data_IF_037296046860
#
_entry.id   IF_037296046860
#
_cell.length_a   1.000
_cell.length_b   1.000
_cell.length_c   1.000
_cell.angle_alpha   90.00
_cell.angle_beta   90.00
_cell.angle_gamma   90.00
#
_symmetry.space_group_name_H-M   'P 1'
#
loop_
_entity.id
_entity.type
_entity.pdbx_description
1 polymer ?
#
# COMPACT_ATOMS: atom_id res chain seq x y z
N UNK A 1 0.37 -12.14 13.75
CA UNK A 1 1.61 -11.43 14.04
C UNK A 1 0.87 -9.87 13.43
N UNK A 2 1.75 -9.20 14.17
CA UNK A 2 1.41 -7.39 13.40
C UNK A 2 2.39 -7.60 12.46
N UNK A 3 2.18 -6.30 11.49
CA UNK A 3 2.93 -5.64 10.33
C UNK A 3 4.06 -5.01 11.32
N UNK A 4 4.10 -4.13 12.60
CA UNK A 4 5.09 -3.51 13.24
C UNK A 4 6.00 -4.87 13.64
N UNK A 5 5.33 -5.88 14.35
CA UNK A 5 6.80 -6.76 14.02
C UNK A 5 7.76 -7.46 13.01
N UNK A 6 6.93 -7.51 11.98
CA UNK A 6 7.77 -8.06 10.57
C UNK A 6 8.59 -6.99 10.45
N UNK A 7 8.37 -5.30 10.17
CA UNK A 7 9.74 -4.63 9.93
C UNK A 7 10.78 -4.66 11.15
N UNK A 8 10.45 -4.74 12.51
CA UNK A 8 11.43 -5.00 13.55
C UNK A 8 12.04 -6.14 13.08
N UNK A 9 11.81 -7.10 12.66
CA UNK A 9 12.56 -8.35 12.45
C UNK A 9 13.20 -8.28 10.81
N UNK A 10 12.85 -8.11 9.92
CA UNK A 10 13.39 -7.90 9.03
C UNK A 10 13.84 -6.33 8.10
N UNK A 11 14.77 -6.89 7.75
CA UNK A 11 15.52 -5.46 7.06
C UNK A 11 15.04 -5.02 5.94
N UNK A 12 14.23 -6.13 5.08
CA UNK A 12 13.58 -5.65 3.97
C UNK A 12 12.31 -6.19 3.99
N UNK A 13 11.39 -5.89 4.15
CA UNK A 13 9.75 -5.78 3.81
C UNK A 13 9.21 -6.13 2.49
N UNK A 14 8.66 -6.76 1.64
CA UNK A 14 8.38 -7.70 0.66
C UNK A 14 6.54 -7.64 0.28
N UNK A 15 6.11 -7.05 0.16
CA UNK A 15 4.31 -6.80 -0.10
C UNK A 15 3.50 -6.66 -0.84
N UNK A 16 2.36 -7.07 -1.26
CA UNK A 16 1.69 -6.84 -2.16
C UNK A 16 0.22 -6.71 -1.70
N UNK A 17 -0.38 -5.96 -3.22
CA UNK A 17 -1.42 -4.99 -2.60
C UNK A 17 -2.58 -5.62 -3.66
N UNK A 18 -3.75 -6.74 -3.24
CA UNK A 18 -4.95 -6.62 -4.35
C UNK A 18 -6.20 -6.25 -4.20
N UNK A 19 -6.91 -5.81 -5.19
CA UNK A 19 -8.17 -5.78 -4.80
C UNK A 19 -9.22 -6.66 -4.90
N UNK A 20 -10.30 -6.74 -3.87
CA UNK A 20 -11.41 -7.11 -4.41
C UNK A 20 -12.27 -7.31 -5.43
N UNK A 21 -12.35 -8.83 -6.18
CA UNK A 21 -12.92 -8.20 -7.90
C UNK A 21 -14.60 -7.51 -7.43
N UNK A 22 -15.02 -6.66 -8.73
CA UNK A 22 -15.98 -6.08 -8.65
C UNK A 22 -17.30 -7.17 -8.08
N UNK A 23 -18.52 -6.81 -7.70
CA UNK A 23 -19.48 -7.53 -7.11
C UNK A 23 -20.20 -9.04 -7.66
N UNK A 24 -19.97 -8.18 -9.44
CA UNK A 24 -20.38 -8.72 -10.29
C UNK A 24 -19.46 -9.97 -11.50
N UNK A 25 -18.09 -9.86 -10.34
CA UNK A 25 -17.21 -10.94 -10.78
C UNK A 25 -17.23 -11.88 -9.80
N UNK A 26 -16.87 -13.40 -9.73
CA UNK A 26 -16.81 -14.24 -8.92
C UNK A 26 -15.67 -13.94 -8.16
N UNK A 27 -15.63 -14.69 -6.69
CA UNK A 27 -14.46 -14.76 -5.85
C UNK A 27 -13.25 -15.41 -6.46
N UNK A 28 -13.46 -16.34 -7.02
CA UNK A 28 -12.53 -17.53 -7.64
C UNK A 28 -11.37 -17.35 -8.16
N UNK A 29 -11.66 -15.88 -8.97
CA UNK A 29 -10.57 -15.09 -9.67
C UNK A 29 -9.49 -14.60 -8.61
N UNK A 30 -10.09 -14.16 -7.43
CA UNK A 30 -9.06 -13.39 -6.74
C UNK A 30 -8.61 -14.40 -5.83
N UNK A 31 -8.90 -15.88 -5.56
CA UNK A 31 -8.39 -16.99 -4.86
C UNK A 31 -7.18 -17.79 -6.04
N UNK A 32 -7.61 -17.68 -7.61
CA UNK A 32 -6.35 -17.64 -8.70
C UNK A 32 -5.32 -17.13 -8.42
N UNK A 33 -5.45 -15.53 -7.79
CA UNK A 33 -4.30 -14.58 -8.14
C UNK A 33 -3.74 -14.86 -6.91
N UNK A 34 -4.24 -15.00 -5.19
CA UNK A 34 -3.62 -15.67 -4.21
C UNK A 34 -2.73 -17.05 -4.36
N UNK A 35 -3.39 -17.91 -5.25
CA UNK A 35 -2.44 -18.87 -5.38
C UNK A 35 -1.41 -19.24 -6.09
N UNK A 36 -1.19 -18.22 -6.98
CA UNK A 36 0.05 -17.52 -7.38
C UNK A 36 0.90 -16.77 -6.78
N UNK A 37 0.70 -15.67 -6.05
CA UNK A 37 1.07 -14.71 -5.21
C UNK A 37 2.14 -15.50 -4.28
N UNK A 38 1.14 -16.25 -3.56
CA UNK A 38 1.78 -17.05 -2.67
C UNK A 38 2.89 -17.72 -2.68
N UNK A 39 3.55 -18.28 -3.72
CA UNK A 39 4.71 -19.18 -4.30
C UNK A 39 5.69 -17.94 -3.95
N UNK A 40 5.26 -16.72 -4.21
CA UNK A 40 6.56 -15.63 -3.96
C UNK A 40 6.46 -15.09 -2.53
N UNK A 41 6.42 -15.62 -1.74
CA UNK A 41 6.56 -15.50 -0.49
C UNK A 41 6.75 -14.21 -0.05
N UNK A 42 5.79 -13.40 -0.07
CA UNK A 42 5.52 -11.74 0.07
C UNK A 42 5.43 -12.25 1.99
N UNK A 43 6.05 -11.02 2.97
CA UNK A 43 5.61 -11.06 4.39
C UNK A 43 4.05 -10.47 4.64
N UNK A 44 3.75 -10.25 3.72
CA UNK A 44 1.71 -9.64 3.86
C UNK A 44 1.21 -9.67 2.19
N UNK A 45 0.32 -9.47 2.45
CA UNK A 45 -0.72 -9.01 1.68
C UNK A 45 -1.69 -7.85 1.52
N UNK A 46 -1.90 -6.87 1.08
CA UNK A 46 -2.95 -6.22 1.45
C UNK A 46 -4.00 -6.39 0.83
N UNK A 47 -5.39 -6.15 1.36
CA UNK A 47 -6.69 -5.98 0.52
C UNK A 47 -6.95 -4.88 0.71
N UNK A 48 -7.42 -4.02 -0.54
CA UNK A 48 -7.99 -2.48 -0.72
C UNK A 48 -9.34 -3.06 -0.46
N UNK A 49 -9.85 -1.65 0.11
CA UNK A 49 -11.14 -1.69 0.37
C UNK A 49 -12.33 -0.67 -0.85
N UNK A 50 -13.04 -1.17 -1.65
CA UNK A 50 -13.56 -0.74 -2.80
C UNK A 50 -14.16 0.36 -2.84
N UNK A 51 -13.92 1.23 -3.17
CA UNK A 51 -14.41 2.78 -3.89
C UNK A 51 -16.15 2.82 -4.12
N UNK A 52 -16.74 3.68 -3.46
CA UNK A 52 -18.24 3.27 -3.80
C UNK A 52 -18.83 2.58 -3.20
N UNK A 53 -18.29 1.55 -2.12
CA UNK A 53 -19.61 1.17 -1.30
C UNK A 53 -19.87 -0.32 -2.16
N UNK A 54 -19.69 -0.62 -3.25
CA UNK A 54 -19.60 -2.21 -4.05
C UNK A 54 -18.95 -3.44 -3.82
N UNK A 55 -17.76 -3.27 -3.07
CA UNK A 55 -16.79 -4.02 -2.65
C UNK A 55 -16.45 -3.85 -0.79
N UNK A 56 -17.34 -2.99 -0.04
CA UNK A 56 -17.22 -2.75 1.17
C UNK A 56 -17.24 -4.54 1.77
N UNK A 57 -18.34 -5.39 1.38
CA UNK A 57 -18.70 -6.54 1.86
C UNK A 57 -17.33 -7.66 2.24
N UNK A 58 -16.15 -7.46 0.62
CA UNK A 58 -15.74 -8.76 0.26
C UNK A 58 -14.49 -8.39 0.71
N UNK A 59 -14.21 -7.25 1.02
CA UNK A 59 -12.08 -6.69 2.21
C UNK A 59 -12.19 -7.20 3.01
N UNK A 60 -13.31 -7.64 3.85
CA UNK A 60 -12.70 -8.27 5.30
C UNK A 60 -12.41 -9.76 5.14
N UNK A 61 -13.61 -10.04 4.24
CA UNK A 61 -13.65 -11.55 4.16
C UNK A 61 -12.51 -12.12 3.04
N UNK A 62 -11.62 -11.40 2.26
CA UNK A 62 -10.55 -11.78 1.32
C UNK A 62 -9.51 -11.77 2.23
N UNK A 63 -9.81 -10.72 3.20
CA UNK A 63 -8.48 -10.51 4.21
C UNK A 63 -8.42 -11.73 5.26
N UNK A 64 -9.45 -11.97 5.90
CA UNK A 64 -9.39 -13.48 6.71
C UNK A 64 -8.74 -14.42 5.47
N UNK A 65 -9.40 -14.70 4.72
CA UNK A 65 -9.00 -15.41 3.66
C UNK A 65 -7.16 -15.95 3.05
N UNK A 66 -6.84 -14.45 2.99
CA UNK A 66 -5.77 -14.32 2.91
C UNK A 66 -4.43 -14.73 4.48
N UNK A 67 -5.51 -14.61 5.28
CA UNK A 67 -4.51 -15.08 7.05
C UNK A 67 -5.06 -16.97 7.08
N UNK A 68 -6.50 -16.93 6.86
CA UNK A 68 -6.36 -18.13 7.45
C UNK A 68 -6.25 -19.37 6.21
N UNK A 69 -6.09 -19.05 4.93
CA UNK A 69 -5.99 -19.97 3.81
C UNK A 69 -5.77 -20.10 3.07
N UNK A 70 -4.54 -19.29 3.21
CA UNK A 70 -2.89 -18.98 2.76
C UNK A 70 -2.10 -18.75 3.30
N UNK A 71 -2.27 -18.54 4.82
CA UNK A 71 -1.33 -18.25 5.70
C UNK A 71 -0.08 -17.28 5.45
N UNK A 72 -0.43 -16.22 5.12
CA UNK A 72 0.12 -14.93 4.66
C UNK A 72 -0.67 -13.92 5.61
N UNK A 73 0.59 -13.05 6.54
CA UNK A 73 -0.63 -11.73 7.16
C UNK A 73 -1.64 -11.19 6.44
N UNK A 74 -1.87 -10.55 6.45
CA UNK A 74 -3.04 -9.62 6.20
C UNK A 74 -3.10 -8.41 6.67
N UNK A 75 -3.75 -7.59 5.62
CA UNK A 75 -3.34 -5.88 5.53
C UNK A 75 -4.91 -5.84 5.47
N UNK A 76 -5.92 -5.42 6.25
CA UNK A 76 -7.60 -4.89 5.80
C UNK A 76 -7.48 -3.21 6.02
N UNK A 77 -7.43 -2.91 4.26
CA UNK A 77 -7.33 -1.03 4.15
C UNK A 77 -9.32 -0.91 5.04
N UNK A 78 -9.21 -0.13 5.40
CA UNK A 78 -10.53 0.78 6.01
C UNK A 78 -10.36 2.17 5.26
N UNK A 79 -11.68 3.09 5.24
CA UNK A 79 -12.22 4.27 4.61
C UNK A 79 -13.17 4.90 5.56
N UNK A 80 -12.33 6.15 5.82
CA UNK A 80 -13.38 7.33 6.44
C UNK A 80 -14.69 7.50 5.36
N UNK A 81 -14.79 7.58 3.98
CA UNK A 81 -15.93 7.74 3.35
C UNK A 81 -16.74 6.87 3.61
N UNK A 82 -18.23 7.68 4.32
CA UNK A 82 -19.10 6.95 4.81
C UNK A 82 -19.16 6.05 5.44
N UNK A 83 -17.84 6.22 6.56
CA UNK A 83 -17.91 4.61 7.51
C UNK A 83 -18.41 5.52 8.68
N UNK A 84 -19.61 4.83 9.39
CA UNK A 84 -19.81 5.08 10.98
C UNK A 84 -18.91 4.50 11.72
N UNK A 85 -18.38 4.99 12.95
CA UNK A 85 -18.06 4.25 13.75
C UNK A 85 -18.25 3.13 14.76
N UNK A 86 -20.03 2.60 14.43
CA UNK A 86 -20.35 0.84 14.68
C UNK A 86 -20.52 0.33 13.66
N UNK A 87 -20.37 0.34 12.33
CA UNK A 87 -20.06 -0.13 11.10
C UNK A 87 -18.42 -0.81 10.96
N UNK A 88 -17.25 0.71 11.44
CA UNK A 88 -15.90 -0.03 11.94
C UNK A 88 -15.99 -0.95 12.68
N UNK A 89 -16.39 -0.81 13.87
CA UNK A 89 -16.25 -1.65 14.78
C UNK A 89 -16.59 -2.46 14.52
N UNK A 90 -17.83 -3.07 13.94
CA UNK A 90 -17.99 -4.30 13.41
C UNK A 90 -17.44 -5.00 12.65
N UNK A 91 -16.56 -4.42 11.35
CA UNK A 91 -15.87 -4.68 11.02
C UNK A 91 -14.38 -5.73 11.44
N UNK A 92 -13.74 -4.30 12.21
CA UNK A 92 -12.89 -4.26 12.93
C UNK A 92 -13.02 -5.63 13.73
N UNK A 93 -13.76 -5.79 14.80
CA UNK A 93 -14.58 -7.00 15.27
C UNK A 93 -14.30 -8.47 14.39
N UNK A 94 -14.97 -8.20 13.39
CA UNK A 94 -14.91 -9.79 12.59
C UNK A 94 -13.24 -9.89 12.10
N UNK A 95 -12.55 -8.53 11.78
CA UNK A 95 -11.46 -8.88 11.41
C UNK A 95 -10.50 -9.88 12.54
N UNK A 96 -10.61 -9.43 13.93
CA UNK A 96 -10.21 -9.76 15.17
C UNK A 96 -10.41 -11.05 15.32
N UNK A 97 -11.73 -11.27 15.25
CA UNK A 97 -11.84 -12.81 15.89
C UNK A 97 -11.65 -13.48 14.63
N UNK A 98 -10.84 -13.25 13.64
CA UNK A 98 -10.61 -14.16 12.50
C UNK A 98 -9.08 -13.87 12.31
N UNK A 99 -8.28 -13.69 13.23
CA UNK A 99 -6.63 -12.99 13.78
C UNK A 99 -6.24 -12.38 12.40
N UNK A 100 -7.04 -11.53 11.70
CA UNK A 100 -6.51 -10.10 11.31
C UNK A 100 -6.34 -9.04 12.22
N UNK A 101 -5.12 -8.60 12.71
CA UNK A 101 -4.80 -7.47 13.12
C UNK A 101 -3.96 -6.29 12.53
N UNK A 102 -4.00 -6.66 11.54
CA UNK A 102 -3.68 -5.11 10.64
C UNK A 102 -4.42 -4.61 9.69
N UNK A 103 -4.27 -3.09 9.80
CA UNK A 103 -5.29 -2.15 8.89
C UNK A 103 -4.55 -0.87 8.62
N UNK A 104 -4.66 -0.98 7.72
CA UNK A 104 -4.43 0.34 6.80
C UNK A 104 -6.05 1.33 7.16
N UNK A 105 -5.53 2.54 8.01
CA UNK A 105 -6.12 3.51 7.74
C UNK A 105 -6.32 4.57 6.77
N UNK A 106 -6.89 4.83 6.14
CA UNK A 106 -7.35 5.89 5.03
C UNK A 106 -8.06 6.54 4.77
N UNK A 107 -8.12 7.77 3.98
CA UNK A 107 -9.64 8.75 3.87
C UNK A 107 -10.62 7.99 2.99
N UNK A 108 -9.97 6.99 1.68
CA UNK A 108 -10.74 6.91 0.97
C UNK A 108 -11.31 7.97 0.22
N UNK A 109 -11.36 7.59 -0.81
CA UNK A 109 -12.36 8.58 -2.28
C UNK A 109 -13.58 8.82 -2.30
N UNK A 110 -14.23 9.98 -2.39
CA UNK A 110 -15.74 10.29 -2.58
C UNK A 110 -15.77 9.30 -3.55
N UNK A 111 -17.32 8.85 -3.70
CA UNK A 111 -18.30 7.79 -5.32
C UNK A 111 -18.13 8.65 -6.31
N UNK A 112 -17.59 7.91 -7.40
CA UNK A 112 -17.55 9.13 -8.41
C UNK A 112 -18.66 9.31 -9.26
N UNK A 113 -18.59 10.99 -9.09
CA UNK A 113 -19.55 11.64 -9.31
C UNK A 113 -20.68 12.25 -8.61
N UNK A 114 -19.87 12.08 -6.90
CA UNK A 114 -20.91 12.28 -5.76
C UNK A 114 -19.51 13.56 -4.97
N UNK A 115 -18.66 13.97 -5.56
CA UNK A 115 -17.99 14.79 -4.73
C UNK A 115 -18.47 15.62 -3.86
N UNK A 116 -19.75 16.42 -3.76
CA UNK A 116 -20.40 17.34 -2.73
C UNK A 116 -21.76 16.62 -2.75
N UNK A 117 -21.97 15.21 -2.84
CA UNK A 117 -23.29 14.77 -2.55
C UNK A 117 -23.27 13.26 -1.66
N UNK A 118 -21.83 12.79 -1.28
CA UNK A 118 -21.96 11.43 -0.54
C UNK A 118 -22.46 11.88 0.91
N UNK A 119 -22.99 10.70 1.74
CA UNK A 119 -22.88 10.50 3.03
C UNK A 119 -22.14 10.86 3.72
N UNK A 120 -22.05 11.60 4.87
CA UNK A 120 -20.48 12.04 5.43
C UNK A 120 -20.74 10.94 6.81
N UNK A 121 -19.58 9.93 6.89
CA UNK A 121 -19.25 9.36 7.93
C UNK A 121 -19.05 10.28 9.16
N UNK A 122 -18.65 9.18 10.37
CA UNK A 122 -18.06 9.99 11.11
C UNK A 122 -16.63 10.11 11.40
N UNK A 123 -16.10 10.07 10.33
CA UNK A 123 -14.56 10.86 9.96
C UNK A 123 -14.53 11.40 8.90
N UNK A 124 -13.67 12.37 9.31
CA UNK A 124 -13.48 13.11 8.00
C UNK A 124 -12.20 12.99 7.43
N UNK A 125 -11.24 13.14 8.54
CA UNK A 125 -9.74 12.27 7.99
C UNK A 125 -9.39 10.75 8.63
N UNK A 126 -8.34 10.69 7.79
CA UNK A 126 -7.64 9.58 8.14
C UNK A 126 -6.56 9.38 9.76
N UNK A 127 -6.59 10.31 10.27
CA UNK A 127 -6.23 10.68 11.43
C UNK A 127 -7.06 10.33 12.51
N UNK A 128 -8.51 10.62 12.03
CA UNK A 128 -9.49 10.73 12.98
C UNK A 128 -10.29 8.79 13.19
N UNK A 129 -9.62 8.07 12.12
CA UNK A 129 -10.30 6.84 12.01
C UNK A 129 -9.04 6.40 13.20
N UNK A 130 -7.22 6.93 12.82
CA UNK A 130 -6.36 6.26 13.71
C UNK A 130 -6.75 6.41 15.10
N UNK A 131 -7.01 7.49 15.50
CA UNK A 131 -7.54 8.00 16.69
C UNK A 131 -8.63 6.81 17.23
N UNK A 132 -9.12 6.98 16.75
CA UNK A 132 -10.73 5.99 16.77
C UNK A 132 -10.46 4.66 17.39
N UNK A 133 -9.28 4.10 16.22
CA UNK A 133 -8.81 2.55 16.74
C UNK A 133 -7.58 2.49 17.24
N UNK A 134 -7.25 3.53 17.54
CA UNK A 134 -5.84 3.55 18.50
C UNK A 134 -6.55 3.52 20.10
N UNK A 135 -7.39 4.74 20.33
CA UNK A 135 -8.28 4.28 21.44
C UNK A 135 -8.93 3.23 22.22
N UNK A 136 -9.97 2.76 20.90
CA UNK A 136 -10.32 1.43 21.26
C UNK A 136 -9.94 0.49 21.29
N UNK A 137 -8.55 0.15 20.41
CA UNK A 137 -8.04 -1.13 20.45
C UNK A 137 -6.64 -1.30 20.96
N UNK A 138 -6.12 -0.27 21.41
CA UNK A 138 -4.96 -0.31 21.82
C UNK A 138 -3.61 -0.73 20.62
N UNK A 139 -3.08 -1.72 21.43
CA UNK A 139 -1.76 -2.06 21.10
C UNK A 139 -2.29 -3.92 20.06
N UNK A 140 -3.59 -4.53 20.42
CA UNK A 140 -4.24 -5.43 20.02
C UNK A 140 -4.34 -5.68 18.34
N UNK A 141 -4.06 -4.37 17.87
CA UNK A 141 -3.81 -3.93 15.93
C UNK A 141 -2.54 -3.16 15.90
N UNK A 142 -2.11 -3.24 14.65
CA UNK A 142 -1.24 -3.00 13.86
C UNK A 142 -1.67 -1.75 13.13
N UNK A 143 -1.97 -0.42 13.12
CA UNK A 143 -2.26 0.64 12.21
C UNK A 143 -1.06 0.97 11.56
N UNK A 144 -1.53 0.63 9.56
CA UNK A 144 -0.73 1.41 8.62
C UNK A 144 -1.42 2.77 8.16
N UNK A 145 -0.79 3.96 7.63
CA UNK A 145 -1.43 5.01 7.26
C UNK A 145 -0.31 5.23 6.13
N UNK A 146 -1.07 6.03 4.91
CA UNK A 146 -0.80 5.89 3.84
C UNK A 146 0.55 7.65 3.56
N UNK A 147 1.31 7.77 3.05
CA UNK A 147 2.65 8.55 2.62
C UNK A 147 2.46 8.95 1.02
N UNK A 148 2.64 10.43 1.29
CA UNK A 148 2.32 10.86 -0.49
C UNK A 148 4.14 11.66 -0.71
N UNK A 149 4.80 10.68 -1.17
CA UNK A 149 6.17 11.51 -1.57
C UNK A 149 6.21 12.56 -2.68
N UNK A 150 5.14 12.86 -3.47
CA UNK A 150 5.05 14.11 -3.86
C UNK A 150 3.89 15.03 -3.56
N UNK A 151 3.55 15.36 -2.60
CA UNK A 151 2.40 15.52 -1.70
C UNK A 151 0.91 15.25 -1.84
N UNK A 152 -0.10 14.95 -1.07
CA UNK A 152 -1.39 14.75 -1.20
C UNK A 152 -1.79 15.67 -2.62
N UNK A 153 -2.69 15.29 -3.20
CA UNK A 153 -3.05 15.88 -4.68
C UNK A 153 -4.71 17.23 -4.25
N UNK A 154 -4.44 17.09 -2.86
CA UNK A 154 -4.97 17.97 -2.19
C UNK A 154 -4.84 19.03 -1.57
N UNK A 155 -3.41 18.71 -0.90
CA UNK A 155 -2.69 19.72 -0.05
C UNK A 155 -1.38 20.56 -1.06
N UNK A 156 -2.06 21.38 -1.51
CA UNK A 156 -0.93 22.46 -2.36
C UNK A 156 0.51 22.81 -1.43
N UNK A 157 0.55 22.72 -0.04
CA UNK A 157 1.90 23.25 0.77
C UNK A 157 2.40 21.80 1.16
N UNK A 158 3.44 21.59 1.11
CA UNK A 158 4.20 20.07 0.67
C UNK A 158 4.57 20.50 2.59
N UNK A 159 5.05 21.44 3.36
CA UNK A 159 5.06 21.64 4.74
C UNK A 159 4.07 21.03 5.44
N UNK A 160 3.33 21.47 5.08
CA UNK A 160 1.58 21.51 5.48
C UNK A 160 1.59 20.34 5.86
N UNK A 161 1.39 19.30 4.42
CA UNK A 161 1.14 17.63 3.97
C UNK A 161 1.75 16.75 5.24
N UNK A 162 3.53 17.47 5.15
CA UNK A 162 4.32 16.82 6.25
C UNK A 162 3.92 16.77 7.54
N UNK A 163 3.62 18.00 7.95
CA UNK A 163 3.14 18.29 8.92
C UNK A 163 1.65 17.34 9.53
N UNK A 164 0.64 17.65 8.69
CA UNK A 164 -0.43 16.27 9.00
C UNK A 164 -0.25 14.67 9.14
N UNK A 165 0.99 14.51 8.03
CA UNK A 165 1.71 13.23 8.25
C UNK A 165 1.99 13.43 9.67
N UNK A 166 2.89 13.71 10.00
CA UNK A 166 3.11 13.85 11.51
C UNK A 166 2.45 13.47 12.32
N UNK A 167 1.35 14.76 12.47
CA UNK A 167 0.71 14.57 13.17
C UNK A 167 -0.29 13.15 12.91
N UNK A 168 -0.41 12.53 12.11
CA UNK A 168 -0.88 11.18 11.59
C UNK A 168 0.02 10.17 12.58
N UNK A 169 1.08 9.97 12.07
CA UNK A 169 1.98 9.07 13.02
C UNK A 169 1.89 8.91 14.49
N UNK A 170 2.05 10.25 15.42
CA UNK A 170 1.73 10.85 16.37
C UNK A 170 0.49 10.40 16.97
N UNK A 171 -0.56 10.22 16.20
CA UNK A 171 -1.75 9.44 16.85
C UNK A 171 -1.80 7.71 16.59
N UNK A 172 -1.17 7.67 16.06
CA UNK A 172 -0.60 5.76 16.61
C UNK A 172 -0.29 5.42 15.19
N UNK A 173 -0.04 5.65 14.36
CA UNK A 173 0.06 4.99 13.19
C UNK A 173 1.68 4.07 13.66
N UNK A 174 1.42 2.86 12.91
CA UNK A 174 2.87 2.29 13.61
C UNK A 174 3.69 1.84 12.19
N UNK A 175 3.41 2.06 11.18
CA UNK A 175 3.85 2.12 9.56
C UNK A 175 3.53 2.62 8.56
N UNK A 176 4.49 3.21 7.84
CA UNK A 176 3.66 3.80 6.39
C UNK A 176 3.90 3.00 4.95
N UNK A 177 2.76 3.40 4.16
CA UNK A 177 3.18 2.50 2.51
C UNK A 177 2.73 3.98 2.03
N UNK A 178 3.80 4.27 1.13
CA UNK A 178 3.55 5.54 0.20
C UNK A 178 2.85 5.35 -0.83
N UNK A 179 2.40 6.65 -1.44
CA UNK A 179 1.19 5.97 -2.59
C UNK A 179 2.42 5.82 -3.67
N UNK A 180 2.21 5.54 -5.07
CA UNK A 180 2.74 5.08 -6.19
C UNK A 180 3.60 6.77 -6.73
N UNK A 181 4.86 6.24 -7.40
CA UNK A 181 5.27 7.37 -7.53
C UNK A 181 6.41 6.67 -8.94
N UNK A 182 6.83 8.00 -9.82
CA UNK A 182 7.91 7.23 -11.06
C UNK A 182 9.45 7.64 -10.92
N UNK A 183 10.03 8.58 -9.80
CA UNK A 183 11.18 9.61 -9.66
C UNK A 183 11.42 8.62 -8.13
N UNK A 184 12.60 7.83 -8.21
CA UNK A 184 13.18 7.58 -6.64
C UNK A 184 13.74 8.54 -5.81
N UNK A 185 14.20 10.01 -6.97
CA UNK A 185 14.57 11.21 -6.45
C UNK A 185 13.54 11.69 -5.58
N UNK A 186 11.83 11.65 -5.96
CA UNK A 186 11.27 12.47 -4.92
C UNK A 186 11.16 11.55 -3.37
N UNK A 187 11.41 10.59 -4.00
CA UNK A 187 11.37 9.85 -2.53
C UNK A 187 12.49 10.10 -1.52
N UNK A 188 13.39 9.89 -1.99
CA UNK A 188 14.73 10.01 -1.55
C UNK A 188 14.43 11.75 -0.77
N UNK A 189 14.12 13.00 -1.61
CA UNK A 189 13.68 14.21 -0.78
C UNK A 189 13.07 14.09 0.03
N UNK A 190 11.48 13.16 -0.13
CA UNK A 190 10.32 12.68 0.79
C UNK A 190 11.08 12.37 1.86
N UNK A 191 12.14 11.01 1.82
CA UNK A 191 12.59 10.78 3.01
C UNK A 191 13.19 11.91 4.10
N UNK A 192 14.45 12.55 3.32
CA UNK A 192 15.31 13.80 4.15
C UNK A 192 13.99 14.11 5.41
N UNK A 193 13.07 14.91 4.28
CA UNK A 193 11.82 15.56 5.18
C UNK A 193 11.52 15.00 6.06
N UNK A 194 10.95 13.69 5.85
CA UNK A 194 10.09 13.20 6.91
C UNK A 194 10.89 12.89 8.04
N UNK A 195 12.39 12.61 7.95
CA UNK A 195 13.52 12.42 9.00
C UNK A 195 13.58 13.48 9.79
N UNK A 196 13.69 14.81 9.60
CA UNK A 196 14.00 15.95 10.11
C UNK A 196 12.56 16.59 10.61
N UNK A 197 11.44 15.89 10.01
CA UNK A 197 9.93 16.23 10.81
C UNK A 197 9.91 15.06 11.96
N UNK A 198 10.92 14.18 12.12
CA UNK A 198 10.82 13.64 13.25
C UNK A 198 9.74 12.54 13.16
N UNK A 199 9.94 12.25 11.66
CA UNK A 199 8.78 10.98 11.72
C UNK A 199 9.85 9.32 11.51
N UNK A 200 9.58 8.54 12.68
CA UNK A 200 10.37 7.29 12.73
C UNK A 200 9.97 6.68 12.52
N UNK A 201 8.83 5.88 11.95
CA UNK A 201 7.75 4.90 11.74
C UNK A 201 8.42 4.01 10.66
N UNK A 202 8.59 2.88 10.24
CA UNK A 202 9.07 2.20 9.30
C UNK A 202 8.04 2.81 7.79
N UNK A 203 8.57 3.27 6.88
CA UNK A 203 7.97 3.17 5.64
C UNK A 203 8.50 2.65 4.70
N UNK A 204 7.26 1.48 3.91
CA UNK A 204 7.25 0.70 2.93
C UNK A 204 6.98 1.52 1.29
N UNK A 205 7.57 1.37 0.12
CA UNK A 205 7.45 2.13 -0.53
C UNK A 205 6.57 1.49 -1.52
N UNK A 206 5.89 1.98 -2.30
CA UNK A 206 4.00 1.33 -3.15
C UNK A 206 5.11 1.97 -4.68
N UNK A 207 5.75 0.80 -5.32
CA UNK A 207 5.66 0.59 -6.48
C UNK A 207 4.35 0.22 -7.21
N UNK A 208 4.08 0.86 -8.51
CA UNK A 208 3.00 0.33 -9.66
C UNK A 208 3.53 0.32 -10.95
N UNK A 209 4.03 -1.19 -11.30
CA UNK A 209 4.11 -1.50 -12.88
C UNK A 209 3.11 -1.21 -13.65
N UNK A 210 3.81 -0.37 -14.59
CA UNK A 210 2.82 0.16 -15.23
C UNK A 210 2.48 -0.66 -16.84
N UNK A 211 1.63 -1.82 -17.24
CA UNK A 211 1.73 -2.02 -18.18
C UNK A 211 0.71 -2.52 -19.42
N UNK A 212 -0.04 -1.50 -18.49
CA UNK A 212 -0.95 -0.94 -20.22
C UNK A 212 -1.23 0.95 -20.27
N UNK A 213 -1.46 0.72 -21.29
CA UNK A 213 -1.71 2.44 -21.65
C UNK A 213 -2.79 2.82 -20.85
N UNK A 214 -4.31 2.71 -19.99
CA UNK A 214 -5.11 2.92 -20.06
C UNK A 214 -4.53 3.36 -18.28
N UNK A 215 -3.74 2.53 -17.73
CA UNK A 215 -3.54 2.60 -16.30
C UNK A 215 -2.52 4.07 -16.45
N UNK A 216 -1.99 4.33 -17.44
CA UNK A 216 -1.08 5.63 -17.74
C UNK A 216 -2.29 7.23 -17.21
N UNK A 217 -3.11 6.83 -18.32
CA UNK A 217 -4.23 8.15 -18.26
C UNK A 217 -4.93 8.21 -16.99
N UNK A 218 -5.22 6.76 -16.26
CA UNK A 218 -5.90 6.94 -15.25
C UNK A 218 -4.87 7.11 -13.36
N UNK A 219 -3.65 7.16 -13.56
CA UNK A 219 -2.46 7.03 -12.47
C UNK A 219 -2.17 8.59 -12.67
N UNK A 220 -1.80 9.27 -13.81
CA UNK A 220 -1.98 10.97 -13.86
C UNK A 220 -3.01 11.50 -13.13
N UNK A 221 -4.15 10.92 -13.75
CA UNK A 221 -5.46 11.96 -13.00
C UNK A 221 -5.69 11.64 -11.64
N UNK A 222 -5.45 10.57 -11.59
CA UNK A 222 -6.20 9.73 -10.03
C UNK A 222 -5.17 10.44 -8.48
N UNK A 223 -3.60 10.05 -9.04
CA UNK A 223 -2.62 10.23 -7.82
C UNK A 223 -1.87 11.14 -8.38
N UNK A 224 -2.03 12.21 -9.03
CA UNK A 224 -0.98 13.34 -9.15
C UNK A 224 0.58 12.98 -9.79
N UNK A 225 0.45 11.77 -9.91
CA UNK A 225 2.21 11.44 -10.03
C UNK A 225 2.53 11.77 -11.27
N UNK A 226 3.90 12.66 -10.99
CA UNK A 226 4.61 13.18 -12.05
C UNK A 226 5.49 11.90 -12.87
N UNK A 227 5.39 12.26 -14.23
CA UNK A 227 6.02 11.09 -15.32
C UNK A 227 7.42 11.94 -15.01
N UNK A 228 8.78 10.87 -14.54
CA UNK A 228 10.00 11.53 -15.57
C UNK A 228 10.18 11.19 -16.43
N UNK A 229 11.21 12.40 -17.70
CA UNK A 229 11.15 12.03 -19.05
C UNK A 229 11.44 10.63 -19.57
N UNK A 230 12.37 9.93 -18.74
CA UNK A 230 12.95 8.44 -19.00
C UNK A 230 11.69 7.77 -19.25
N UNK A 231 10.53 7.70 -18.32
CA UNK A 231 9.59 7.31 -18.13
C UNK A 231 8.64 7.31 -19.75
N UNK A 232 8.26 8.83 -19.88
CA UNK A 232 7.48 9.15 -21.13
C UNK A 232 8.40 8.41 -22.62
N UNK A 233 8.74 8.86 -22.57
CA UNK A 233 9.96 8.10 -23.76
C UNK A 233 9.56 6.58 -23.94
N UNK A 234 9.64 6.17 -23.02
CA UNK A 234 9.42 4.08 -22.65
C UNK A 234 7.97 3.92 -23.06
N UNK A 235 6.71 4.83 -22.89
CA UNK A 235 5.51 4.82 -22.96
C UNK A 235 5.32 5.29 -24.31
N UNK A 236 5.75 6.50 -24.53
CA UNK A 236 5.32 6.35 -26.31
C UNK A 236 5.98 5.53 -27.00
N UNK A 237 7.10 5.30 -26.90
CA UNK A 237 7.29 4.08 -27.94
C UNK A 237 7.09 2.79 -27.85
N UNK A 238 6.38 2.32 -26.69
CA UNK A 238 6.03 0.79 -26.95
C UNK A 238 4.14 0.85 -26.69
N UNK A 239 3.74 2.57 -26.88
CA UNK A 239 2.22 2.14 -26.23
C UNK A 239 1.27 1.71 -26.99
N UNK A 240 1.78 1.37 -28.77
CA UNK A 240 0.92 0.63 -29.60
C UNK A 240 1.20 -0.95 -29.77
N UNK A 241 2.16 -1.51 -28.49
CA UNK A 241 2.18 -2.80 -28.66
C UNK A 241 2.45 -3.21 -26.87
N UNK A 242 1.68 -3.64 -26.67
CA UNK A 242 0.88 -4.13 -25.44
C UNK A 242 1.79 -5.12 -24.68
N UNK A 243 2.46 -6.33 -25.58
CA UNK A 243 3.36 -7.01 -25.17
C UNK A 243 4.83 -5.99 -24.55
N UNK A 244 5.26 -5.04 -25.36
CA UNK A 244 6.83 -4.11 -25.27
C UNK A 244 6.58 -3.42 -24.44
N UNK A 245 4.70 -3.11 -24.16
CA UNK A 245 5.01 -1.99 -23.26
C UNK A 245 4.69 -2.53 -21.88
N UNK A 246 3.92 -3.83 -21.32
CA UNK A 246 4.22 -4.67 -20.07
C UNK A 246 5.78 -5.40 -20.05
N UNK A 247 6.31 -5.66 -20.53
CA UNK A 247 7.86 -5.53 -20.50
C UNK A 247 8.67 -4.57 -20.08
N UNK A 248 8.45 -3.51 -20.74
CA UNK A 248 9.13 -2.11 -20.42
C UNK A 248 8.64 -1.45 -19.04
N UNK A 249 7.49 -1.88 -19.05
CA UNK A 249 6.83 -1.44 -17.61
C UNK A 249 7.29 -2.20 -16.54
N UNK A 250 7.71 -3.46 -16.37
CA UNK A 250 7.96 -4.95 -15.53
C UNK A 250 9.42 -4.34 -15.34
N UNK A 251 10.09 -3.88 -16.87
CA UNK A 251 11.83 -3.58 -16.29
C UNK A 251 12.14 -2.29 -15.93
N UNK A 252 11.12 -0.84 -16.18
CA UNK A 252 10.99 0.18 -15.26
C UNK A 252 10.87 0.05 -13.64
N UNK A 253 9.99 -1.21 -13.48
CA UNK A 253 9.42 -1.17 -11.93
C UNK A 253 10.88 -2.25 -11.65
N UNK A 254 10.95 -2.73 -12.05
CA UNK A 254 12.63 -3.46 -11.67
C UNK A 254 13.81 -2.72 -11.30
N UNK A 255 13.87 -1.56 -12.14
CA UNK A 255 15.13 -0.80 -11.95
C UNK A 255 14.94 0.20 -11.01
N UNK A 256 13.22 0.46 -10.84
CA UNK A 256 13.17 1.81 -9.33
C UNK A 256 13.33 0.89 -8.18
N UNK A 257 13.21 -0.31 -7.95
CA UNK A 257 13.11 -1.43 -6.85
C UNK A 257 14.62 -2.01 -6.31
N UNK A 258 14.92 -1.85 -7.76
CA UNK A 258 16.74 -1.98 -7.43
C UNK A 258 17.36 -1.07 -6.66
N UNK A 259 17.69 -0.07 -7.10
CA UNK A 259 17.85 1.52 -6.46
C UNK A 259 17.33 1.64 -5.17
N UNK A 260 15.67 1.77 -5.20
CA UNK A 260 15.77 1.53 -3.48
C UNK A 260 15.90 0.66 -2.54
N UNK A 261 16.59 -0.33 -3.19
CA UNK A 261 17.00 -1.33 -2.44
C UNK A 261 18.39 -1.27 -1.81
N UNK A 262 19.34 -0.54 -2.83
CA UNK A 262 20.59 0.20 -2.13
C UNK A 262 20.11 1.05 -1.74
N UNK A 263 19.20 1.99 -1.40
CA UNK A 263 19.33 2.73 -0.68
C UNK A 263 19.20 2.53 0.57
N UNK A 264 18.78 1.60 0.93
CA UNK A 264 18.31 0.55 2.17
C UNK A 264 16.91 1.07 3.14
N UNK A 265 15.99 1.00 1.52
CA UNK A 265 14.40 1.35 2.15
C UNK A 265 14.08 0.04 3.00
N UNK A 266 13.16 0.08 4.41
CA UNK A 266 12.81 -0.97 4.87
C UNK A 266 11.81 -1.74 4.63
N UNK A 267 10.93 -1.46 3.46
CA UNK A 267 10.35 -2.20 2.22
C UNK A 267 9.82 -2.18 1.48
N UNK A 268 9.47 -3.00 0.08
CA UNK A 268 8.70 -2.61 -0.71
C UNK A 268 7.38 -2.84 -1.00
N UNK A 269 6.54 -2.56 -1.70
CA UNK A 269 5.05 -2.57 -1.27
C UNK A 269 4.68 -2.84 -3.00
N UNK A 270 4.11 -3.90 -3.72
CA UNK A 270 3.86 -4.14 -5.46
C UNK A 270 2.50 -3.60 -5.34
N UNK A 271 2.34 -3.03 -5.73
CA UNK A 271 0.13 -2.55 -6.26
C UNK A 271 0.40 -3.36 -7.74
N UNK A 272 0.22 -4.57 -7.41
CA UNK A 272 0.22 -5.95 -8.24
C UNK A 272 -1.32 -5.85 -9.59
N UNK A 273 -2.21 -5.10 -9.25
CA UNK A 273 -3.27 -4.36 -9.76
C UNK A 273 -3.61 -5.91 -10.64
N UNK A 274 -3.55 -7.06 -9.23
CA UNK A 274 -3.97 -8.81 -9.55
C UNK A 274 -3.02 -9.18 -10.79
N UNK A 275 -2.35 -8.98 -11.01
CA UNK A 275 -2.00 -9.28 -12.40
C UNK A 275 -0.24 -10.43 -11.55
N UNK A 276 -0.81 -11.50 -11.18
CA UNK A 276 0.19 -12.27 -10.75
C UNK A 276 1.18 -12.52 -11.55
N UNK A 277 0.96 -12.84 -12.99
CA UNK A 277 2.42 -12.81 -13.55
C UNK A 277 3.46 -11.75 -14.01
N UNK A 278 3.10 -10.61 -13.41
CA UNK A 278 3.64 -9.41 -13.79
C UNK A 278 4.67 -9.15 -12.40
N UNK A 279 3.71 -9.51 -10.72
CA UNK A 279 4.75 -9.35 -9.90
C UNK A 279 5.32 -10.62 -9.18
N UNK A 280 5.16 -11.92 -10.41
CA UNK A 280 6.20 -13.39 -10.29
C UNK A 280 7.40 -12.87 -11.15
N UNK A 281 7.41 -11.79 -12.59
CA UNK A 281 8.29 -11.40 -12.78
C UNK A 281 9.12 -10.67 -12.08
N UNK A 282 8.74 -9.74 -11.87
CA UNK A 282 9.26 -8.81 -10.64
C UNK A 282 10.78 -9.67 -9.94
N UNK A 283 9.64 -10.15 -9.05
CA UNK A 283 10.07 -10.81 -7.80
C UNK A 283 11.22 -11.63 -8.36
N UNK A 284 11.05 -12.18 -9.46
CA UNK A 284 12.66 -13.54 -9.52
C UNK A 284 13.44 -12.55 -10.25
N UNK A 285 12.99 -11.08 -10.82
CA UNK A 285 14.31 -10.44 -11.42
C UNK A 285 14.91 -9.91 -9.97
N UNK A 286 14.41 -9.61 -9.00
CA UNK A 286 15.44 -9.18 -7.52
C UNK A 286 15.35 -10.36 -6.76
N UNK A 287 15.17 -11.57 -7.01
CA UNK A 287 15.44 -12.34 -5.70
C UNK A 287 16.59 -12.64 -5.11
N UNK A 288 17.64 -12.48 -5.97
CA UNK A 288 18.95 -12.39 -5.15
C UNK A 288 19.04 -11.06 -4.23
N UNK A 289 18.78 -9.83 -4.94
CA UNK A 289 19.13 -9.14 -4.04
C UNK A 289 17.97 -9.23 -2.30
N UNK A 290 16.67 -9.82 -2.42
CA UNK A 290 16.06 -9.71 -1.44
C UNK A 290 17.12 -10.83 -0.40
N UNK A 291 17.66 -11.89 -1.11
CA UNK A 291 18.16 -12.19 0.00
C UNK A 291 19.50 -11.76 0.50
N UNK A 292 20.07 -11.01 -0.51
CA UNK A 292 21.53 -10.42 0.01
C UNK A 292 20.98 -9.31 0.78
N UNK A 293 20.18 -9.19 1.26
CA UNK A 293 19.61 -8.15 2.25
C UNK A 293 19.34 -8.61 4.04
N UNK A 294 20.62 -9.23 4.53
CA UNK A 294 20.24 -10.77 5.21
C UNK A 294 19.65 -9.34 6.60
N UNK A 295 18.81 -10.44 7.73
CA UNK A 295 17.75 -9.74 8.75
C UNK A 295 18.53 -9.51 9.93
N UNK A 296 18.26 -8.52 10.64
CA UNK A 296 18.97 -8.45 11.72
C UNK A 296 19.00 -9.56 12.81
N UNK A 297 20.55 -10.38 12.62
CA UNK A 297 20.83 -11.12 13.67
C UNK A 297 21.20 -10.50 14.26
N UNK A 298 20.59 -10.89 15.94
CA UNK A 298 20.78 -10.27 17.10
C UNK A 298 21.77 -9.81 17.37
N UNK A 299 22.33 -8.37 17.49
CA UNK A 299 23.07 -7.76 17.12
C UNK A 299 23.10 -7.07 18.86
N UNK A 300 23.11 -7.29 19.93
CA UNK A 300 23.72 -7.13 20.95
C UNK A 300 23.93 -5.86 21.14
N UNK A 301 22.42 -4.82 20.93
CA UNK A 301 22.72 -3.69 21.20
C UNK A 301 23.67 -3.05 22.29
N UNK A 302 25.31 -3.14 22.09
CA UNK A 302 26.22 -2.45 23.00
C UNK A 302 25.75 -1.28 23.54
N UNK A 303 24.91 -1.65 25.17
CA UNK A 303 24.77 -0.59 25.79
C UNK A 303 25.82 0.38 26.41
#
# INVERSE_FOLDING_TARGET
LKIKDIFEKKRLVFSFEIFPPKTTTPLERIYETLDELKGLQPDFISVTYGAGGSTRDRTPQIAMDVKNKYGIESLAHLTCVEATREDTEKIVSFLLDNGVNNILALRGDPPEGARDNFVKGDFEHAIDLVRFLREKYGETISIGGAAYPEGHIECDDPIKDLHFLKQKVNAGVDFLITQLFFDNELFYRFMERAYIAGINVPISVGIMPVVSKNQIERIVTLCGASLPQKFVRILHRYADDPRALEEAGIAYATDQIVDLIAFGVKGIHLYTMNKAHVARRITSNISTLREAVPDPKGEKVLS
#
